data_IF_364898220379
#
_entry.id   IF_364898220379
#
_cell.length_a   1.000
_cell.length_b   1.000
_cell.length_c   1.000
_cell.angle_alpha   90.00
_cell.angle_beta   90.00
_cell.angle_gamma   90.00
#
_symmetry.space_group_name_H-M   'P 1'
#
loop_
_entity.id
_entity.type
_entity.pdbx_description
1 polymer ?
#
# COMPACT_ATOMS: atom_id res chain seq x y z
N UNK A 1 37.34 8.87 -1.63
CA UNK A 1 36.12 9.76 -2.45
C UNK A 1 35.14 9.63 -3.20
N UNK A 2 34.09 9.49 -3.40
CA UNK A 2 32.58 9.14 -3.79
C UNK A 2 32.86 8.99 -5.44
N UNK A 3 32.25 8.04 -5.62
CA UNK A 3 32.07 8.14 -6.95
C UNK A 3 32.00 9.05 -8.20
N UNK A 4 31.00 10.05 -7.94
CA UNK A 4 30.59 11.08 -8.63
C UNK A 4 31.89 12.35 -8.67
N UNK A 5 32.64 12.26 -7.49
CA UNK A 5 34.19 13.08 -7.58
C UNK A 5 35.40 12.48 -8.26
N UNK A 6 35.19 11.02 -8.41
CA UNK A 6 36.16 10.40 -9.05
C UNK A 6 35.72 10.67 -10.66
N UNK A 7 34.34 10.56 -11.23
CA UNK A 7 34.14 11.16 -12.42
C UNK A 7 34.15 12.56 -13.24
N UNK A 8 34.43 13.52 -12.08
CA UNK A 8 34.49 14.59 -12.09
C UNK A 8 36.05 15.08 -12.95
N UNK A 9 36.65 14.36 -12.22
CA UNK A 9 38.36 14.40 -12.09
C UNK A 9 39.16 13.39 -13.74
N UNK A 10 37.93 12.78 -14.18
CA UNK A 10 38.30 12.30 -15.29
C UNK A 10 38.16 13.56 -16.84
N UNK A 11 38.78 13.58 -17.95
CA UNK A 11 38.78 14.69 -18.36
C UNK A 11 37.86 14.44 -20.00
N UNK A 12 36.51 14.87 -20.47
CA UNK A 12 35.69 14.60 -21.12
C UNK A 12 36.41 14.02 -22.00
N UNK A 13 35.39 12.76 -22.97
CA UNK A 13 36.20 11.93 -24.56
C UNK A 13 35.64 13.09 -25.38
N UNK A 14 36.61 12.65 -26.60
CA UNK A 14 36.76 13.70 -27.27
C UNK A 14 35.16 13.35 -27.98
N UNK A 15 34.82 15.07 -28.24
CA UNK A 15 33.22 14.92 -29.54
C UNK A 15 32.16 15.25 -28.01
N UNK A 16 31.91 15.39 -26.75
CA UNK A 16 31.22 15.68 -25.87
C UNK A 16 32.05 17.68 -26.32
N UNK A 17 30.55 17.94 -25.83
CA UNK A 17 30.59 19.94 -25.63
C UNK A 17 31.08 20.51 -24.39
N UNK A 18 31.88 20.97 -24.02
CA UNK A 18 32.54 21.17 -22.43
C UNK A 18 31.71 22.34 -21.67
N UNK A 19 30.27 21.39 -21.45
CA UNK A 19 29.02 22.51 -21.05
C UNK A 19 28.82 21.97 -19.54
N UNK A 20 28.45 22.14 -18.39
CA UNK A 20 28.12 21.85 -17.68
C UNK A 20 26.99 20.73 -17.53
N UNK A 21 26.22 21.06 -18.59
CA UNK A 21 25.07 20.32 -18.57
C UNK A 21 25.69 19.06 -19.48
N UNK A 22 26.55 18.63 -20.31
CA UNK A 22 27.01 17.79 -20.84
C UNK A 22 27.68 17.09 -19.81
N UNK A 23 28.99 17.71 -18.89
CA UNK A 23 28.91 17.08 -17.99
C UNK A 23 28.19 16.31 -17.11
N UNK A 24 27.32 17.37 -17.09
CA UNK A 24 26.17 16.16 -15.76
C UNK A 24 25.70 15.25 -16.22
N UNK A 25 25.07 15.64 -17.44
CA UNK A 25 24.74 13.73 -17.90
C UNK A 25 25.89 12.91 -18.07
N UNK A 26 27.12 13.16 -18.48
CA UNK A 26 28.14 12.12 -18.56
C UNK A 26 28.34 11.61 -17.44
N UNK A 27 28.58 12.27 -16.60
CA UNK A 27 28.48 11.62 -15.13
C UNK A 27 27.70 10.79 -14.30
N UNK A 28 26.05 11.34 -14.92
CA UNK A 28 25.05 10.53 -14.17
C UNK A 28 25.27 9.19 -15.35
N UNK A 29 25.36 9.19 -16.55
CA UNK A 29 25.31 7.95 -17.30
C UNK A 29 26.78 7.38 -16.79
N UNK A 30 28.07 7.29 -16.34
CA UNK A 30 29.08 6.78 -15.95
C UNK A 30 28.51 6.40 -14.75
N UNK A 31 28.54 6.55 -13.61
CA UNK A 31 27.68 6.53 -12.76
C UNK A 31 26.67 5.07 -12.51
N UNK A 32 25.84 4.85 -13.74
CA UNK A 32 25.01 3.67 -13.73
C UNK A 32 25.23 2.84 -14.32
N UNK A 33 26.13 2.69 -15.22
CA UNK A 33 26.62 1.61 -16.44
C UNK A 33 27.83 0.88 -14.88
N UNK A 34 27.35 0.07 -15.03
CA UNK A 34 27.63 -1.19 -13.96
C UNK A 34 28.36 -2.03 -14.86
N UNK A 35 29.92 -2.28 -14.67
CA UNK A 35 30.16 -3.27 -15.57
C UNK A 35 30.51 -4.70 -15.57
N UNK A 36 29.98 -5.20 -16.69
CA UNK A 36 29.43 -6.68 -16.48
C UNK A 36 30.79 -7.21 -15.86
N UNK A 37 30.00 -7.90 -14.64
CA UNK A 37 30.82 -8.50 -13.37
C UNK A 37 31.62 -10.11 -14.27
N UNK A 38 33.11 -9.59 -13.79
CA UNK A 38 34.08 -10.95 -14.24
C UNK A 38 34.30 -11.08 -12.69
N UNK A 39 33.06 -12.01 -12.25
CA UNK A 39 33.32 -12.32 -11.32
C UNK A 39 33.61 -13.92 -11.10
N UNK A 40 34.85 -14.34 -11.11
CA UNK A 40 34.66 -15.63 -10.63
C UNK A 40 33.55 -16.26 -10.13
N UNK A 41 32.58 -17.60 -10.39
CA UNK A 41 31.70 -18.04 -9.50
C UNK A 41 32.08 -18.96 -8.16
N UNK A 42 31.63 -17.74 -7.26
CA UNK A 42 32.77 -18.54 -5.67
C UNK A 42 31.20 -19.55 -5.96
N UNK A 43 31.77 -20.51 -4.82
CA UNK A 43 30.98 -21.84 -4.88
C UNK A 43 29.82 -21.31 -4.19
N UNK A 44 28.59 -21.67 -4.49
CA UNK A 44 27.52 -21.74 -3.83
C UNK A 44 26.79 -22.20 -2.50
N UNK A 45 28.05 -22.02 -1.51
CA UNK A 45 27.18 -21.85 0.00
C UNK A 45 28.37 -21.70 0.73
N UNK A 46 27.53 -21.23 2.40
CA UNK A 46 28.25 -20.22 2.97
C UNK A 46 27.75 -19.34 3.20
N UNK A 47 27.35 -18.35 3.06
CA UNK A 47 26.92 -16.92 2.84
C UNK A 47 25.47 -16.19 2.99
N UNK A 48 24.23 -17.63 2.39
CA UNK A 48 23.16 -17.60 2.51
C UNK A 48 22.17 -17.65 3.83
N UNK A 49 23.27 -18.31 4.76
CA UNK A 49 22.25 -19.04 5.86
C UNK A 49 22.08 -17.44 6.86
N UNK A 50 23.31 -16.74 6.61
CA UNK A 50 23.02 -16.04 7.68
C UNK A 50 22.56 -15.18 7.17
N UNK A 51 21.95 -14.36 6.26
CA UNK A 51 20.70 -13.33 5.65
C UNK A 51 19.28 -14.16 6.05
N UNK A 52 19.48 -15.26 5.93
CA UNK A 52 18.10 -16.55 6.05
C UNK A 52 17.62 -16.26 7.27
N UNK A 53 18.73 -16.98 9.04
CA UNK A 53 18.92 -16.96 9.73
C UNK A 53 18.52 -15.72 10.68
N UNK A 54 19.14 -14.67 9.93
CA UNK A 54 18.49 -13.58 10.76
C UNK A 54 16.86 -13.02 10.03
N UNK A 55 16.64 -13.50 9.26
CA UNK A 55 15.08 -13.62 8.84
C UNK A 55 13.86 -14.07 9.24
N UNK A 56 15.01 -15.71 9.71
CA UNK A 56 14.05 -16.54 10.11
C UNK A 56 13.36 -15.71 11.87
N UNK A 57 14.60 -15.55 12.26
CA UNK A 57 15.04 -14.82 14.05
C UNK A 57 13.70 -13.55 13.81
N UNK A 58 13.83 -12.99 12.73
CA UNK A 58 12.88 -11.49 12.47
C UNK A 58 11.18 -12.48 12.19
N UNK A 59 10.89 -13.17 11.26
CA UNK A 59 9.93 -13.71 10.94
C UNK A 59 8.98 -14.68 12.01
N UNK A 60 9.88 -15.32 12.87
CA UNK A 60 9.72 -15.95 14.54
C UNK A 60 9.29 -14.88 15.26
N UNK A 61 10.17 -13.95 15.45
CA UNK A 61 9.35 -12.77 16.49
C UNK A 61 8.33 -12.25 16.13
N UNK A 62 7.89 -11.72 14.47
CA UNK A 62 7.07 -11.03 14.42
C UNK A 62 5.58 -12.28 14.35
N UNK A 63 5.96 -13.80 14.25
CA UNK A 63 4.76 -14.67 14.47
C UNK A 63 4.65 -14.95 16.00
N UNK A 64 5.67 -14.66 17.00
CA UNK A 64 4.78 -14.80 18.20
C UNK A 64 4.21 -12.97 18.82
N UNK A 65 4.73 -12.20 18.23
CA UNK A 65 3.81 -11.06 18.52
C UNK A 65 2.92 -11.29 18.32
N UNK A 66 2.16 -11.66 16.36
CA UNK A 66 0.88 -11.68 15.97
C UNK A 66 -0.13 -12.81 16.72
N UNK A 67 0.81 -13.92 17.46
CA UNK A 67 0.24 -15.03 18.18
C UNK A 67 -0.20 -14.31 19.53
N UNK A 68 0.54 -13.83 20.31
CA UNK A 68 0.05 -12.61 21.18
C UNK A 68 -0.66 -11.52 21.28
N UNK A 69 -0.90 -10.68 20.36
CA UNK A 69 -2.01 -9.72 19.77
C UNK A 69 -3.15 -10.72 19.47
N UNK A 70 -3.51 -11.60 18.72
CA UNK A 70 -4.82 -12.44 18.91
C UNK A 70 -5.10 -13.07 20.65
N UNK A 71 -4.12 -13.51 20.99
CA UNK A 71 -4.21 -13.54 22.43
C UNK A 71 -5.01 -12.57 23.15
N UNK A 72 -4.58 -11.76 23.27
CA UNK A 72 -5.12 -10.48 23.92
C UNK A 72 -6.42 -9.64 23.20
N UNK A 73 -6.83 -9.53 21.70
CA UNK A 73 -8.09 -8.97 21.33
C UNK A 73 -8.67 -10.10 21.44
N UNK A 74 -8.44 -11.35 21.87
CA UNK A 74 -9.37 -12.13 21.91
C UNK A 74 -10.14 -12.00 23.39
N UNK A 75 -9.13 -11.98 24.44
CA UNK A 75 -9.53 -11.58 25.60
C UNK A 75 -10.59 -10.42 25.50
N UNK A 76 -10.42 -9.06 24.91
CA UNK A 76 -11.16 -8.13 24.52
C UNK A 76 -12.54 -8.16 24.11
N UNK A 77 -12.44 -8.87 23.33
CA UNK A 77 -13.82 -9.31 21.92
C UNK A 77 -14.39 -10.42 22.67
N UNK A 78 -14.12 -10.90 24.05
CA UNK A 78 -14.95 -12.04 24.34
C UNK A 78 -15.29 -12.03 25.98
N UNK A 79 -15.50 -10.42 26.44
CA UNK A 79 -15.74 -9.91 27.13
C UNK A 79 -17.37 -9.64 27.39
N UNK A 80 -18.07 -9.70 28.45
CA UNK A 80 -19.48 -9.91 28.21
C UNK A 80 -20.29 -8.90 27.61
N UNK A 81 -19.45 -7.85 28.20
CA UNK A 81 -20.29 -6.36 27.65
C UNK A 81 -19.96 -6.26 26.35
N UNK A 82 -19.05 -6.72 25.22
CA UNK A 82 -18.46 -6.43 23.98
C UNK A 82 -19.72 -7.01 23.42
N UNK A 83 -20.24 -6.21 22.44
CA UNK A 83 -21.48 -6.93 21.31
C UNK A 83 -20.54 -7.32 20.19
N UNK A 84 -20.78 -8.15 19.37
CA UNK A 84 -19.77 -8.50 18.25
C UNK A 84 -20.36 -6.96 16.84
N UNK A 85 -21.53 -7.04 17.07
CA UNK A 85 -22.00 -5.89 16.16
C UNK A 85 -21.67 -4.32 16.37
N UNK A 86 -20.68 -3.96 17.77
CA UNK A 86 -19.96 -3.25 17.98
C UNK A 86 -18.38 -3.31 17.68
N UNK A 87 -17.88 -3.81 16.88
CA UNK A 87 -16.84 -4.64 16.78
C UNK A 87 -16.73 -3.69 15.38
N UNK A 88 -15.09 -2.85 15.53
CA UNK A 88 -15.51 -1.68 13.89
C UNK A 88 -13.83 -2.13 14.01
N UNK A 89 -13.78 -2.05 12.03
CA UNK A 89 -12.68 -1.99 11.56
C UNK A 89 -12.13 -1.00 10.92
N UNK A 90 -10.89 -0.24 10.68
CA UNK A 90 -10.80 0.93 9.63
C UNK A 90 -9.63 0.54 9.83
N UNK A 91 -9.69 1.03 7.82
CA UNK A 91 -8.11 1.39 6.87
C UNK A 91 -8.08 2.45 6.11
N UNK A 92 -6.85 2.59 5.64
CA UNK A 92 -6.71 3.10 4.33
C UNK A 92 -6.42 2.60 3.06
N UNK A 93 -7.41 2.76 2.10
CA UNK A 93 -6.78 1.84 1.18
C UNK A 93 -6.65 3.20 -0.39
N UNK A 94 -5.55 2.81 -0.74
CA UNK A 94 -5.78 3.48 -2.21
C UNK A 94 -6.08 3.28 -3.59
N UNK A 95 -6.55 3.83 -4.44
CA UNK A 95 -7.23 3.38 -5.76
C UNK A 95 -6.41 4.30 -6.56
N UNK A 96 -5.85 4.00 -8.09
CA UNK A 96 -5.56 4.13 -9.03
C UNK A 96 -6.23 5.27 -10.26
N UNK A 97 -6.09 6.32 -9.97
CA UNK A 97 -6.53 6.83 -11.17
C UNK A 97 -7.04 6.00 -12.82
N UNK A 98 -5.89 6.16 -12.90
CA UNK A 98 -5.27 5.27 -14.43
C UNK A 98 -4.67 4.49 -14.35
N UNK A 99 -5.12 2.57 -13.88
CA UNK A 99 -4.50 1.41 -13.99
C UNK A 99 -5.53 1.36 -15.27
N UNK A 100 -4.84 1.17 -16.51
CA UNK A 100 -5.04 0.42 -17.72
C UNK A 100 -4.72 -1.11 -16.93
N UNK A 101 -5.91 -1.96 -17.37
CA UNK A 101 -5.21 -3.22 -17.55
C UNK A 101 -4.07 -3.58 -18.26
N UNK A 102 -2.98 -4.46 -17.93
CA UNK A 102 -1.79 -4.17 -19.19
C UNK A 102 -2.21 -5.18 -19.53
N UNK A 103 -2.04 -4.93 -21.23
CA UNK A 103 -2.25 -5.96 -22.32
C UNK A 103 -0.80 -6.45 -22.21
N UNK A 104 -1.06 -8.18 -21.91
CA UNK A 104 0.12 -9.09 -22.19
C UNK A 104 0.40 -9.32 -23.80
N UNK A 105 0.92 -8.64 -24.64
CA UNK A 105 1.15 -8.84 -25.97
C UNK A 105 2.53 -10.17 -26.16
N UNK A 106 2.20 -11.24 -26.76
CA UNK A 106 3.06 -12.38 -27.16
C UNK A 106 3.45 -11.87 -28.20
N UNK A 107 5.04 -11.38 -28.70
CA UNK A 107 6.14 -11.34 -29.50
C UNK A 107 6.61 -12.23 -29.98
N UNK A 108 6.95 -12.25 -31.38
CA UNK A 108 7.54 -13.17 -32.04
C UNK A 108 9.27 -12.30 -31.25
N UNK A 109 10.37 -13.58 -31.25
CA UNK A 109 11.30 -12.91 -31.13
C UNK A 109 12.07 -12.20 -32.57
N UNK A 110 11.24 -12.41 -33.38
CA UNK A 110 11.77 -11.79 -34.77
C UNK A 110 11.17 -10.76 -34.98
N UNK A 111 10.01 -9.94 -33.81
CA UNK A 111 9.58 -8.76 -33.90
C UNK A 111 10.39 -8.21 -33.74
N UNK A 112 10.83 -7.31 -34.63
CA UNK A 112 11.78 -5.84 -34.31
C UNK A 112 11.27 -4.36 -34.23
N UNK A 113 9.83 -4.84 -33.55
CA UNK A 113 9.30 -3.46 -33.89
C UNK A 113 8.92 -3.16 -32.14
N UNK A 114 9.72 -1.66 -31.94
CA UNK A 114 9.76 -0.70 -30.79
C UNK A 114 8.30 -0.97 -30.41
N UNK A 115 8.20 -1.32 -29.56
CA UNK A 115 7.06 -1.36 -28.74
C UNK A 115 6.63 -0.18 -27.36
N UNK A 116 6.38 1.22 -27.36
CA UNK A 116 6.65 2.25 -26.56
C UNK A 116 5.32 2.23 -25.78
N UNK A 117 5.40 1.27 -24.67
CA UNK A 117 4.40 1.50 -23.08
C UNK A 117 3.77 2.73 -22.89
N UNK A 118 2.52 2.68 -22.83
CA UNK A 118 1.83 4.21 -23.06
C UNK A 118 2.18 4.90 -21.73
N UNK A 119 2.90 6.29 -21.64
CA UNK A 119 2.90 6.76 -20.40
C UNK A 119 2.13 7.35 -20.07
N UNK A 120 1.49 6.68 -19.18
CA UNK A 120 -0.10 7.14 -18.53
C UNK A 120 0.54 7.69 -16.91
N UNK A 121 0.77 8.79 -16.81
CA UNK A 121 0.91 9.31 -15.49
C UNK A 121 0.17 9.15 -14.39
N UNK A 122 0.85 7.92 -13.74
CA UNK A 122 -0.18 7.06 -12.80
C UNK A 122 -0.05 8.17 -11.37
N UNK A 123 -1.52 8.70 -11.39
CA UNK A 123 -2.10 9.37 -10.18
C UNK A 123 -2.84 8.64 -9.06
N UNK A 124 -2.44 8.26 -7.93
CA UNK A 124 -2.87 7.72 -7.03
C UNK A 124 -4.08 8.67 -5.83
N UNK A 125 -5.02 8.19 -6.47
CA UNK A 125 -6.13 8.53 -5.08
C UNK A 125 -6.46 8.15 -3.87
N UNK A 126 -5.76 8.59 -2.98
CA UNK A 126 -6.05 7.41 -1.18
C UNK A 126 -7.56 7.79 -1.06
N UNK A 127 -8.84 6.47 -1.34
CA UNK A 127 -9.66 6.69 -0.55
C UNK A 127 -9.20 6.07 1.10
N UNK A 128 -10.07 7.20 2.08
CA UNK A 128 -10.34 6.66 3.44
C UNK A 128 -11.07 5.59 3.55
N UNK A 129 -10.93 4.65 3.73
CA UNK A 129 -12.30 3.23 4.05
C UNK A 129 -12.42 2.83 5.85
N UNK A 130 -12.04 3.99 6.37
CA UNK A 130 -13.20 4.54 7.55
C UNK A 130 -12.86 5.63 8.42
N UNK A 131 -13.72 6.19 7.98
CA UNK A 131 -14.10 7.29 9.04
C UNK A 131 -13.00 7.75 10.12
N UNK A 132 -13.57 8.97 10.21
CA UNK A 132 -12.15 9.48 11.32
C UNK A 132 -12.88 9.41 12.76
N UNK A 133 -12.31 9.48 14.18
CA UNK A 133 -13.20 9.37 14.85
C UNK A 133 -14.30 9.92 15.31
N UNK A 134 -14.22 11.28 15.33
CA UNK A 134 -15.05 12.42 14.71
C UNK A 134 -16.85 12.24 13.95
N UNK A 135 -16.96 11.33 12.89
CA UNK A 135 -17.49 10.86 12.46
C UNK A 135 -18.08 9.79 12.38
N UNK A 136 -16.99 8.51 13.10
CA UNK A 136 -17.44 7.08 13.81
C UNK A 136 -18.03 7.30 14.79
N UNK A 137 -17.92 8.23 15.71
CA UNK A 137 -19.08 8.10 17.32
C UNK A 137 -19.85 8.47 16.95
N UNK A 138 -20.37 9.56 16.74
CA UNK A 138 -22.10 10.00 15.99
C UNK A 138 -22.66 8.78 15.39
N UNK A 139 -22.15 8.04 14.53
CA UNK A 139 -22.81 7.38 13.56
C UNK A 139 -23.02 6.01 14.43
N UNK A 140 -22.11 5.60 15.05
CA UNK A 140 -22.24 4.48 16.04
C UNK A 140 -22.61 4.49 17.63
N UNK A 141 -23.22 5.32 18.34
CA UNK A 141 -23.31 5.86 19.60
C UNK A 141 -24.60 5.09 19.99
N UNK A 142 -25.41 5.35 18.86
CA UNK A 142 -26.62 5.20 19.27
C UNK A 142 -27.21 3.80 19.77
N UNK A 143 -26.54 3.05 18.31
CA UNK A 143 -26.14 1.33 18.31
C UNK A 143 -25.64 0.63 19.04
N UNK A 144 -24.37 1.36 19.08
CA UNK A 144 -24.15 1.08 20.91
C UNK A 144 -24.91 0.84 22.48
N UNK A 145 -25.49 1.36 22.18
CA UNK A 145 -26.73 1.68 23.48
C UNK A 145 -25.35 1.81 24.76
N UNK A 146 -24.75 2.51 24.71
CA UNK A 146 -23.71 2.62 26.07
C UNK A 146 -22.85 1.14 26.29
N UNK A 147 -23.10 0.64 25.81
CA UNK A 147 -21.96 -0.49 25.49
C UNK A 147 -20.67 0.20 24.63
N UNK A 148 -19.76 -1.05 25.39
CA UNK A 148 -18.10 -0.41 24.68
C UNK A 148 -18.05 -0.76 22.75
N UNK A 149 -17.70 0.12 22.55
CA UNK A 149 -17.04 -0.11 21.14
C UNK A 149 -15.92 -0.46 21.06
N UNK A 150 -15.40 -1.77 20.14
CA UNK A 150 -14.27 -1.90 19.40
C UNK A 150 -13.54 -1.13 18.34
N UNK A 151 -12.83 -0.73 17.91
CA UNK A 151 -12.07 0.10 17.19
C UNK A 151 -10.73 -0.81 16.38
N UNK A 152 -10.59 -1.68 16.15
CA UNK A 152 -9.34 -2.18 15.17
C UNK A 152 -9.13 -1.69 14.24
N UNK A 153 -7.87 -1.05 13.71
CA UNK A 153 -6.87 -0.19 13.30
C UNK A 153 -5.57 -0.80 12.82
N UNK A 154 -4.61 0.33 11.96
CA UNK A 154 -3.08 -0.42 11.55
C UNK A 154 -2.51 0.33 12.26
N UNK A 155 -2.89 1.28 13.11
CA UNK A 155 -1.65 1.99 14.20
C UNK A 155 -0.31 2.89 12.97
N UNK A 156 -0.71 2.72 11.39
CA UNK A 156 0.27 3.38 10.79
C UNK A 156 0.29 4.95 10.90
N UNK A 157 1.27 5.29 11.82
CA UNK A 157 1.60 6.60 11.24
C UNK A 157 0.59 7.86 10.98
N UNK A 158 0.58 9.07 11.53
CA UNK A 158 -0.06 10.03 12.36
C UNK A 158 -1.45 10.13 13.01
N UNK A 159 -2.03 9.22 13.52
CA UNK A 159 -3.20 8.67 13.93
C UNK A 159 -3.01 8.75 15.16
N UNK A 160 -1.84 8.31 16.31
CA UNK A 160 -1.32 7.90 17.62
C UNK A 160 -1.18 9.32 18.36
N UNK A 161 -2.55 10.18 18.15
CA UNK A 161 -2.67 11.58 18.60
C UNK A 161 -2.65 11.17 20.23
N UNK A 162 -2.48 11.84 21.50
CA UNK A 162 -2.83 11.89 22.60
C UNK A 162 -4.53 11.86 22.59
N UNK A 163 -4.97 13.37 22.01
CA UNK A 163 -6.21 13.86 21.19
C UNK A 163 -7.29 12.51 21.10
N UNK A 164 -6.59 11.91 20.07
CA UNK A 164 -7.00 10.59 20.10
C UNK A 164 -7.51 9.69 20.51
N UNK A 165 -6.63 9.23 21.12
CA UNK A 165 -6.64 8.42 22.65
C UNK A 165 -7.80 8.84 23.98
N UNK A 166 -7.81 9.76 24.22
CA UNK A 166 -8.44 10.51 24.92
C UNK A 166 -10.06 10.92 24.58
N UNK A 167 -10.59 11.16 23.02
CA UNK A 167 -11.33 11.34 22.45
C UNK A 167 -12.07 10.15 22.91
N UNK A 168 -11.32 9.08 22.04
CA UNK A 168 -11.90 7.36 22.13
C UNK A 168 -12.28 6.87 23.72
N UNK A 169 -11.58 7.25 24.55
CA UNK A 169 -11.79 6.92 26.19
C UNK A 169 -13.06 7.72 26.79
N UNK A 170 -12.85 8.68 26.70
CA UNK A 170 -14.28 9.84 26.79
C UNK A 170 -15.49 8.79 26.28
N UNK A 171 -15.50 8.38 25.43
CA UNK A 171 -16.76 8.19 24.47
C UNK A 171 -16.81 6.57 24.82
N UNK A 172 -15.89 5.75 25.65
CA UNK A 172 -16.65 3.90 25.74
C UNK A 172 -16.11 3.70 24.08
N UNK A 173 -14.68 3.79 23.67
CA UNK A 173 -13.95 3.31 22.33
C UNK A 173 -13.42 2.47 23.10
N UNK A 174 -12.93 1.42 22.62
CA UNK A 174 -11.51 0.58 22.66
C UNK A 174 -10.62 0.49 21.93
N UNK A 175 -9.59 1.45 21.79
CA UNK A 175 -8.71 1.23 20.37
C UNK A 175 -7.78 -0.21 20.52
N UNK A 176 -7.91 -1.12 19.26
CA UNK A 176 -7.15 -1.83 19.46
C UNK A 176 -6.05 -1.87 17.82
N UNK A 177 -4.78 -1.26 18.25
CA UNK A 177 -3.90 -1.23 17.11
C UNK A 177 -3.34 -2.74 16.83
N UNK A 178 -3.63 -2.72 15.47
CA UNK A 178 -2.64 -3.81 15.06
C UNK A 178 -1.14 -3.56 14.68
N UNK A 179 -0.31 -4.36 15.32
CA UNK A 179 1.25 -4.93 15.19
C UNK A 179 1.34 -3.98 13.49
N UNK A 180 2.48 -2.88 14.04
CA UNK A 180 3.29 -2.41 12.81
C UNK A 180 4.02 -3.85 12.12
N UNK A 181 4.05 -3.13 10.62
CA UNK A 181 4.33 -4.06 9.98
C UNK A 181 3.60 -5.51 9.60
N UNK A 182 2.36 -6.03 9.87
CA UNK A 182 1.69 -7.08 9.82
C UNK A 182 0.11 -6.68 9.39
N UNK A 183 0.37 -5.23 8.62
CA UNK A 183 -1.23 -5.34 8.44
C UNK A 183 -1.37 -5.51 7.06
N UNK A 184 -0.36 -5.31 6.40
CA UNK A 184 -0.67 -6.06 5.07
C UNK A 184 -0.87 -7.41 4.98
N UNK A 185 -1.01 -8.25 5.71
CA UNK A 185 -1.27 -8.97 5.91
C UNK A 185 -2.65 -10.16 6.78
N UNK A 186 -2.32 -9.06 7.84
CA UNK A 186 -3.75 -9.22 8.56
C UNK A 186 -4.60 -8.11 8.75
N UNK A 187 -4.77 -7.05 8.19
CA UNK A 187 -5.75 -6.07 8.06
C UNK A 187 -6.98 -6.56 7.39
N UNK A 188 -8.26 -7.11 8.44
CA UNK A 188 -9.37 -7.47 7.81
C UNK A 188 -9.78 -6.76 6.63
N UNK A 189 -10.07 -5.45 6.27
CA UNK A 189 -10.31 -4.71 5.36
C UNK A 189 -9.78 -5.19 4.01
N UNK A 190 -8.25 -5.04 3.75
CA UNK A 190 -7.07 -5.53 2.89
C UNK A 190 -7.58 -7.09 2.41
N UNK A 191 -7.92 -8.40 3.15
CA UNK A 191 -8.26 -9.41 3.21
C UNK A 191 -9.08 -9.33 1.89
N UNK A 192 -10.65 -8.64 2.23
CA UNK A 192 -11.79 -9.72 2.13
C UNK A 192 -13.04 -8.25 1.26
N UNK A 193 -12.33 -6.66 1.71
CA UNK A 193 -13.18 -5.56 1.26
C UNK A 193 -12.32 -4.31 0.09
N UNK A 194 -10.97 -4.72 0.37
CA UNK A 194 -10.12 -3.64 -1.13
C UNK A 194 -10.08 -4.53 -1.50
N UNK A 195 -9.98 -5.82 -1.88
CA UNK A 195 -9.53 -6.44 -3.26
C UNK A 195 -10.49 -6.21 -3.77
N UNK A 196 -11.99 -6.76 -3.85
CA UNK A 196 -13.26 -6.26 -4.36
C UNK A 196 -13.20 -5.02 -4.84
N UNK A 197 -12.77 -3.83 -4.06
CA UNK A 197 -13.45 -2.69 -4.46
C UNK A 197 -12.44 -1.96 -5.28
N UNK A 198 -10.85 -2.34 -5.43
CA UNK A 198 -10.11 -1.74 -6.27
C UNK A 198 -10.34 -2.59 -7.35
N UNK A 199 -10.69 -3.60 -7.82
CA UNK A 199 -11.85 -4.32 -9.32
C UNK A 199 -12.78 -3.61 -9.24
N UNK A 200 -13.69 -3.75 -8.78
CA UNK A 200 -14.87 -3.01 -9.14
C UNK A 200 -14.90 -1.13 -9.90
N UNK A 201 -13.58 -0.66 -9.00
CA UNK A 201 -13.25 0.61 -9.05
C UNK A 201 -12.72 0.92 -10.44
N UNK A 202 -11.62 -0.15 -11.00
CA UNK A 202 -11.09 -0.62 -11.95
C UNK A 202 -11.92 -0.41 -13.44
N UNK A 203 -12.69 -1.16 -13.20
CA UNK A 203 -14.46 -1.80 -13.90
C UNK A 203 -14.66 -0.26 -14.05
N UNK A 204 -14.86 0.85 -13.56
CA UNK A 204 -15.82 2.01 -13.59
C UNK A 204 -14.47 2.69 -14.59
N UNK A 205 -13.12 3.18 -14.16
CA UNK A 205 -11.97 3.33 -14.78
C UNK A 205 -12.32 3.38 -16.45
N UNK A 206 -12.19 1.98 -16.91
CA UNK A 206 -11.85 1.39 -17.92
C UNK A 206 -13.10 1.48 -18.59
N UNK A 207 -14.65 1.73 -17.91
CA UNK A 207 -15.64 1.76 -18.92
C UNK A 207 -15.56 3.52 -19.27
N UNK A 208 -15.48 4.13 -18.31
CA UNK A 208 -15.38 5.59 -18.70
C UNK A 208 -13.95 5.95 -20.14
N UNK A 209 -12.78 5.07 -20.17
CA UNK A 209 -11.87 5.69 -20.92
C UNK A 209 -12.20 4.89 -22.24
N UNK A 210 -13.30 3.61 -22.32
CA UNK A 210 -13.93 2.74 -23.57
C UNK A 210 -14.91 4.14 -24.31
N UNK A 211 -15.57 4.79 -23.60
CA UNK A 211 -16.06 5.72 -23.60
C UNK A 211 -15.79 7.04 -24.86
N UNK A 212 -14.04 6.70 -24.87
CA UNK A 212 -13.52 7.78 -25.06
C UNK A 212 -13.42 9.51 -24.18
N UNK A 213 -14.20 9.41 -23.12
CA UNK A 213 -14.26 10.65 -22.24
C UNK A 213 -13.12 10.92 -21.44
N UNK A 214 -11.69 11.77 -22.48
CA UNK A 214 -10.37 11.69 -22.09
C UNK A 214 -9.85 11.53 -20.81
N UNK A 215 -8.50 12.50 -20.10
CA UNK A 215 -7.89 12.06 -19.24
C UNK A 215 -8.92 11.76 -18.06
N UNK A 216 -8.73 11.02 -17.19
CA UNK A 216 -9.63 10.60 -15.87
C UNK A 216 -8.49 11.52 -14.86
N UNK A 217 -9.14 12.44 -14.81
CA UNK A 217 -8.53 12.90 -13.73
C UNK A 217 -9.22 13.12 -12.35
N UNK A 218 -9.07 13.80 -11.39
CA UNK A 218 -9.43 13.79 -9.78
C UNK A 218 -10.71 14.12 -9.52
N UNK A 219 -11.51 15.08 -10.29
CA UNK A 219 -12.48 15.24 -10.39
C UNK A 219 -13.88 14.31 -10.71
N UNK A 220 -13.01 13.02 -11.34
CA UNK A 220 -14.09 11.81 -11.92
C UNK A 220 -14.43 10.74 -10.47
N UNK A 221 -13.39 11.24 -9.62
CA UNK A 221 -13.26 9.71 -7.93
C UNK A 221 -14.40 9.71 -7.83
N UNK A 222 -15.55 10.46 -7.49
CA UNK A 222 -16.15 10.58 -6.70
C UNK A 222 -17.92 9.83 -7.23
N UNK A 223 -17.32 9.83 -8.96
CA UNK A 223 -18.92 9.65 -9.79
C UNK A 223 -18.44 8.02 -10.16
N UNK A 224 -16.88 7.69 -10.28
CA UNK A 224 -15.94 6.40 -10.48
C UNK A 224 -16.68 5.83 -9.13
N UNK A 225 -16.20 6.11 -7.31
CA UNK A 225 -16.15 5.18 -6.53
C UNK A 225 -17.27 4.64 -6.14
N UNK A 226 -18.25 6.11 -6.39
CA UNK A 226 -19.78 5.83 -5.46
C UNK A 226 -20.50 4.10 -5.61
N UNK A 227 -20.46 4.11 -7.24
CA UNK A 227 -20.91 2.73 -7.99
C UNK A 227 -19.92 2.21 -7.84
N UNK A 228 -18.62 1.84 -7.35
CA UNK A 228 -17.49 0.43 -7.13
C UNK A 228 -17.73 0.10 -5.56
N UNK A 229 -17.84 1.06 -4.74
CA UNK A 229 -18.19 0.92 -3.97
C UNK A 229 -19.57 0.21 -3.15
N UNK A 230 -20.60 0.64 -3.81
CA UNK A 230 -21.87 -0.10 -4.12
C UNK A 230 -21.63 -1.32 -4.18
N UNK A 231 -20.75 -1.85 -5.19
CA UNK A 231 -20.59 -3.19 -5.94
C UNK A 231 -19.99 -3.86 -4.86
N UNK A 232 -19.15 -3.34 -4.22
CA UNK A 232 -17.96 -3.57 -3.62
C UNK A 232 -18.33 -4.44 -2.04
N UNK A 233 -18.36 -2.94 -1.62
CA UNK A 233 -18.71 -3.13 -0.14
C UNK A 233 -20.61 -4.34 0.31
N UNK A 234 -20.57 -5.17 -0.32
CA UNK A 234 -21.79 -6.31 0.07
C UNK A 234 -21.58 -6.35 1.67
N UNK A 235 -22.65 -6.92 2.20
CA UNK A 235 -22.26 -7.60 3.24
C UNK A 235 -22.22 -9.08 3.35
N UNK A 236 -21.76 -9.70 2.06
CA UNK A 236 -21.07 -11.17 2.16
C UNK A 236 -19.71 -10.57 2.24
N UNK A 237 -18.93 -9.64 1.23
CA UNK A 237 -17.77 -9.13 1.71
C UNK A 237 -17.04 -8.70 2.76
N UNK A 238 -18.07 -7.54 3.72
CA UNK A 238 -17.78 -7.65 4.73
C UNK A 238 -17.59 -8.49 5.80
N UNK A 239 -18.48 -9.26 5.71
CA UNK A 239 -18.68 -10.75 6.69
C UNK A 239 -17.18 -11.78 6.59
N UNK A 240 -16.53 -11.67 5.09
CA UNK A 240 -15.94 -12.54 4.70
C UNK A 240 -14.36 -12.39 5.03
N UNK A 241 -14.41 -11.23 5.94
CA UNK A 241 -13.29 -10.68 6.54
C UNK A 241 -13.60 -10.96 7.97
#
# INVERSE_FOLDING_TARGET
MDKASQALAESLPDGIPDTLTAQAAYTFSATRHRPKADRLLKPPYINWVKPFERRWLEIYNIYNKVVKWFKVIRLVLHKPDVLLENVYNIDKTGVMLSMLNSVKVLVSKDDLRGYRGARVKRTIVTAVECISAAVFNPQTKQQANSRPRILIWDGFGTHETLNVIEFCFKNNIKLCCMLSYTSYKLQPCDVAAFGPLKAAYRDQVERMERGRVGTIGKQHFTYLYSPARERALTKRNILAA
#
